data_IF_248019501733
#
_entry.id   IF_248019501733
#
_cell.length_a   1.000
_cell.length_b   1.000
_cell.length_c   1.000
_cell.angle_alpha   90.00
_cell.angle_beta   90.00
_cell.angle_gamma   90.00
#
_symmetry.space_group_name_H-M   'P 1'
#
loop_
_entity.id
_entity.type
_entity.pdbx_description
1 polymer ?
#
# COMPACT_ATOMS: atom_id res chain seq x y z
N UNK A 1 -5.27 16.53 10.16
CA UNK A 1 -3.71 15.49 9.70
C UNK A 1 -3.97 13.98 9.73
N UNK A 2 -3.88 13.14 8.64
CA UNK A 2 -4.09 11.95 9.31
C UNK A 2 -2.76 11.17 10.10
N UNK A 3 -2.75 9.92 9.94
CA UNK A 3 -1.68 9.41 11.12
C UNK A 3 -0.08 9.25 9.90
N UNK A 4 -0.87 9.19 8.66
CA UNK A 4 0.52 8.89 7.71
C UNK A 4 1.22 10.06 8.01
N UNK A 5 0.91 11.29 7.42
CA UNK A 5 1.68 12.65 7.87
C UNK A 5 2.14 12.70 9.22
N UNK A 6 1.56 12.70 10.12
CA UNK A 6 2.46 12.44 11.73
C UNK A 6 3.39 11.24 11.93
N UNK A 7 3.26 10.45 11.24
CA UNK A 7 4.92 9.76 11.38
C UNK A 7 5.62 10.08 10.24
N UNK A 8 5.03 11.06 9.10
CA UNK A 8 6.63 11.25 8.42
C UNK A 8 7.34 12.29 8.84
N UNK A 9 6.51 13.49 9.83
CA UNK A 9 7.12 14.33 10.35
C UNK A 9 8.37 13.45 11.64
N UNK A 10 7.74 12.76 12.24
CA UNK A 10 8.59 11.94 13.28
C UNK A 10 9.87 11.32 12.72
N UNK A 11 9.31 10.77 11.77
CA UNK A 11 10.67 10.41 10.58
C UNK A 11 11.63 11.01 10.43
N UNK A 12 10.94 12.68 10.11
CA UNK A 12 12.16 13.11 9.46
C UNK A 12 12.59 14.36 10.55
N UNK A 13 12.04 14.22 12.15
CA UNK A 13 12.57 15.11 13.03
C UNK A 13 13.64 14.44 14.20
N UNK A 14 13.20 12.70 14.19
CA UNK A 14 13.83 12.23 15.27
C UNK A 14 14.48 11.12 14.17
N UNK A 15 14.48 10.36 14.09
CA UNK A 15 14.94 8.91 13.39
C UNK A 15 15.84 8.95 12.18
N UNK A 16 15.76 10.31 11.43
CA UNK A 16 16.33 9.98 10.12
C UNK A 16 17.51 10.51 9.86
N UNK A 17 17.81 11.00 10.90
CA UNK A 17 20.12 11.45 10.77
C UNK A 17 20.97 10.44 11.26
N UNK A 18 19.89 9.68 12.06
CA UNK A 18 20.42 8.69 12.97
C UNK A 18 20.71 7.29 11.80
N UNK A 19 20.13 6.86 11.40
CA UNK A 19 19.92 5.68 10.31
C UNK A 19 21.37 5.75 9.10
N UNK A 20 21.63 6.89 9.27
CA UNK A 20 23.27 6.55 8.17
C UNK A 20 22.49 6.15 7.03
N UNK A 21 21.23 6.68 6.77
CA UNK A 21 20.68 5.73 5.20
C UNK A 21 20.18 6.88 4.65
N UNK A 22 19.40 6.70 2.93
CA UNK A 22 18.48 7.95 2.85
C UNK A 22 17.79 8.35 3.76
N UNK A 23 17.22 9.98 3.53
CA UNK A 23 16.58 10.50 4.04
C UNK A 23 15.53 10.32 3.27
N UNK A 24 14.03 11.01 3.62
CA UNK A 24 13.00 10.72 2.82
C UNK A 24 12.91 11.28 1.55
N UNK A 25 13.40 12.43 1.44
CA UNK A 25 13.44 13.09 0.12
C UNK A 25 14.46 12.68 -0.41
N UNK A 26 15.32 11.33 -0.35
CA UNK A 26 16.33 10.99 -1.40
C UNK A 26 15.27 9.72 -1.90
N UNK A 27 14.34 9.64 -1.64
CA UNK A 27 13.69 8.23 -2.25
C UNK A 27 13.06 9.04 -3.64
N UNK A 28 13.48 8.59 -5.00
CA UNK A 28 12.74 9.17 -5.78
C UNK A 28 11.24 8.61 -6.35
N UNK A 29 10.22 8.57 -5.24
CA UNK A 29 8.85 8.03 -5.39
C UNK A 29 7.97 9.30 -5.37
N UNK A 30 7.21 9.79 -6.77
CA UNK A 30 5.90 10.44 -6.79
C UNK A 30 4.96 9.93 -6.18
N UNK A 31 4.76 8.75 -5.29
CA UNK A 31 3.36 8.63 -4.64
C UNK A 31 3.67 8.84 -2.85
N UNK A 32 4.91 9.36 -2.83
CA UNK A 32 4.93 9.39 -1.16
C UNK A 32 5.59 8.58 -0.90
N UNK A 33 5.04 8.23 0.93
CA UNK A 33 5.44 7.44 2.03
C UNK A 33 4.14 7.10 2.85
N UNK A 34 4.75 5.79 2.46
CA UNK A 34 3.47 4.92 3.99
C UNK A 34 4.15 4.07 4.91
N UNK A 35 3.49 3.76 5.78
CA UNK A 35 4.02 3.07 6.93
C UNK A 35 3.55 1.66 6.79
N UNK A 36 5.17 1.30 7.21
CA UNK A 36 4.82 -0.32 6.71
C UNK A 36 4.38 -1.19 7.28
N UNK A 37 3.56 -2.10 7.08
CA UNK A 37 2.57 -3.09 7.69
C UNK A 37 3.13 -4.41 8.22
N UNK A 38 3.75 -4.74 9.19
CA UNK A 38 4.50 -5.90 9.01
C UNK A 38 2.94 -6.89 8.72
N UNK A 39 3.41 -8.36 8.41
CA UNK A 39 2.23 -9.55 8.16
C UNK A 39 1.37 -9.48 9.11
N UNK A 40 1.35 -9.35 10.95
CA UNK A 40 0.47 -10.28 11.74
C UNK A 40 -0.77 -8.71 11.67
N UNK A 41 -0.47 -7.79 10.98
CA UNK A 41 -1.20 -6.38 10.63
C UNK A 41 -1.06 -5.49 11.25
N UNK A 42 0.00 -5.32 12.12
CA UNK A 42 0.62 -3.98 12.91
C UNK A 42 1.46 -3.46 11.86
N UNK A 43 1.92 -2.04 12.52
CA UNK A 43 2.14 -1.02 11.69
C UNK A 43 4.15 -0.97 12.68
N UNK A 44 4.86 -1.01 11.72
CA UNK A 44 6.36 -1.18 12.69
C UNK A 44 7.03 0.36 12.96
N UNK A 45 5.79 1.45 12.51
CA UNK A 45 6.87 2.20 12.90
C UNK A 45 7.53 3.19 12.07
N UNK A 46 7.90 2.32 11.06
CA UNK A 46 9.03 2.94 10.06
C UNK A 46 8.24 3.12 8.61
N UNK A 47 8.08 4.40 7.74
CA UNK A 47 7.99 4.87 6.77
C UNK A 47 8.52 4.30 5.44
N UNK A 48 7.86 3.81 4.59
CA UNK A 48 8.22 3.22 3.31
C UNK A 48 8.29 3.88 1.68
N UNK A 49 8.98 4.53 1.22
CA UNK A 49 8.25 4.87 -0.07
C UNK A 49 7.50 3.39 -0.62
N UNK A 50 6.15 4.19 -0.98
CA UNK A 50 5.44 3.80 -1.90
C UNK A 50 5.47 3.26 -3.36
N UNK A 51 5.44 1.82 -3.46
CA UNK A 51 5.73 1.77 -5.11
C UNK A 51 4.45 1.55 -5.84
N UNK A 52 4.45 1.23 -6.96
CA UNK A 52 2.81 1.50 -8.05
C UNK A 52 1.91 0.59 -7.81
N UNK A 53 2.23 -0.62 -6.97
CA UNK A 53 1.31 -1.58 -6.46
C UNK A 53 1.80 -2.61 -7.23
N UNK A 54 0.74 -3.49 -7.38
CA UNK A 54 1.06 -4.93 -7.65
C UNK A 54 0.59 -5.04 -9.38
N UNK A 55 -0.45 -3.89 -9.57
CA UNK A 55 -1.25 -4.03 -10.90
C UNK A 55 -0.64 -2.47 -11.63
N UNK A 56 0.27 -1.89 -10.90
CA UNK A 56 0.89 -0.81 -11.41
C UNK A 56 0.22 0.26 -11.46
N UNK A 57 0.07 1.21 -12.11
CA UNK A 57 -0.95 2.91 -11.47
C UNK A 57 -1.93 2.55 -12.70
N UNK A 58 -3.15 2.45 -12.32
CA UNK A 58 -4.09 3.33 -12.80
C UNK A 58 -5.30 4.44 -13.11
N UNK A 59 -6.00 5.17 -13.74
CA UNK A 59 -6.07 6.32 -13.80
C UNK A 59 -7.94 6.21 -13.60
N UNK A 60 -8.38 7.32 -12.70
CA UNK A 60 -9.39 7.51 -12.44
C UNK A 60 -9.92 8.16 -13.54
N UNK A 61 -11.52 8.33 -13.45
CA UNK A 61 -11.50 8.86 -14.60
C UNK A 61 -11.77 10.68 -14.36
N UNK A 62 -11.08 10.97 -12.75
CA UNK A 62 -10.80 12.41 -12.68
C UNK A 62 -9.47 12.49 -12.99
N UNK A 63 -8.40 11.27 -13.71
CA UNK A 63 -7.25 11.64 -13.80
C UNK A 63 -6.24 11.09 -12.76
N UNK A 64 -6.73 10.92 -11.53
CA UNK A 64 -6.29 10.68 -10.52
C UNK A 64 -5.65 9.37 -10.24
N UNK A 65 -4.30 9.20 -10.05
CA UNK A 65 -3.76 7.91 -10.05
C UNK A 65 -4.32 6.87 -9.08
N UNK A 66 -4.23 5.66 -9.10
CA UNK A 66 -4.86 4.09 -8.30
C UNK A 66 -3.72 3.51 -8.32
N UNK A 67 -3.41 2.85 -7.34
CA UNK A 67 -2.63 2.29 -7.42
C UNK A 67 -2.91 0.96 -5.93
N UNK A 68 -3.48 1.50 -4.89
CA UNK A 68 -3.70 0.29 -3.97
C UNK A 68 -5.14 0.32 -4.04
N UNK A 69 -5.35 0.97 -3.16
CA UNK A 69 -7.32 1.21 -2.96
C UNK A 69 -7.37 0.46 -2.26
N UNK A 70 -6.76 0.65 -1.05
CA UNK A 70 -6.79 0.14 0.52
C UNK A 70 -7.80 -0.54 1.40
N UNK A 71 -8.53 -1.77 1.30
CA UNK A 71 -9.33 -1.82 1.99
C UNK A 71 -8.98 -2.74 3.13
N UNK A 72 -10.19 -2.92 3.89
CA UNK A 72 -9.61 -3.35 5.87
C UNK A 72 -10.54 -4.72 5.85
N UNK A 73 -9.91 -5.52 6.70
CA UNK A 73 -10.55 -6.63 7.62
C UNK A 73 -10.49 -6.51 9.09
N UNK A 74 -11.02 -7.27 9.69
CA UNK A 74 -11.08 -7.15 11.21
C UNK A 74 -9.50 -7.04 11.59
N UNK A 75 -8.39 -7.21 11.09
CA UNK A 75 -7.46 -7.33 11.51
C UNK A 75 -5.93 -7.19 10.85
N UNK A 76 -6.27 -6.73 9.69
CA UNK A 76 -5.53 -5.61 8.64
C UNK A 76 -6.09 -5.11 7.43
N UNK A 77 -4.95 -4.25 7.19
CA UNK A 77 -5.71 -3.04 5.73
C UNK A 77 -4.23 -4.23 4.55
N UNK A 78 -5.15 -4.00 3.65
CA UNK A 78 -4.77 -4.90 2.18
C UNK A 78 -4.97 -4.03 1.19
N UNK A 79 -4.61 -3.97 0.19
CA UNK A 79 -4.71 -3.68 -0.88
C UNK A 79 -5.62 -4.45 -1.97
N UNK A 80 -6.16 -3.48 -2.73
CA UNK A 80 -7.88 -4.26 -2.77
C UNK A 80 -7.60 -4.40 -4.72
N UNK A 81 -6.42 -3.99 -5.44
CA UNK A 81 -5.63 -4.10 -6.75
C UNK A 81 -4.21 -5.03 -6.73
N UNK A 82 -4.83 -6.50 -6.46
CA UNK A 82 -4.20 -7.61 -6.30
C UNK A 82 -4.02 -8.28 -7.66
N UNK A 83 -3.05 -9.32 -8.03
CA UNK A 83 -3.18 -10.17 -9.00
C UNK A 83 -3.67 -11.03 -8.93
N UNK A 84 -4.55 -11.49 -10.29
CA UNK A 84 -5.92 -12.54 -10.08
C UNK A 84 -7.31 -11.49 -10.61
N UNK A 85 -7.55 -10.48 -10.37
CA UNK A 85 -8.46 -9.70 -10.26
C UNK A 85 -8.62 -9.45 -12.15
N UNK A 86 -9.93 -9.89 -12.57
CA UNK A 86 -10.47 -9.72 -13.97
C UNK A 86 -10.51 -8.17 -14.03
N UNK A 87 -10.66 -8.16 -15.88
CA UNK A 87 -10.66 -6.29 -16.07
C UNK A 87 -12.04 -5.43 -15.19
N UNK A 88 -13.19 -6.68 -15.14
CA UNK A 88 -14.38 -5.73 -14.41
C UNK A 88 -14.03 -5.42 -13.17
N UNK A 89 -13.58 -6.25 -12.66
CA UNK A 89 -13.29 -5.88 -11.27
C UNK A 89 -11.96 -4.78 -11.26
N UNK A 90 -11.24 -4.79 -11.82
CA UNK A 90 -10.15 -3.79 -11.58
C UNK A 90 -11.15 -2.41 -12.20
N UNK A 91 -11.91 -2.53 -13.26
CA UNK A 91 -12.66 -1.10 -13.25
C UNK A 91 -13.56 -0.85 -12.71
N UNK A 92 -14.17 -1.83 -11.76
CA UNK A 92 -15.02 -0.84 -10.97
C UNK A 92 -14.77 -0.39 -9.37
N UNK A 93 -13.05 -0.80 -9.40
CA UNK A 93 -12.60 -0.46 -8.14
C UNK A 93 -11.64 0.73 -8.70
N UNK A 94 -11.27 0.87 -9.74
CA UNK A 94 -10.80 2.17 -10.24
C UNK A 94 -11.58 3.41 -10.94
N UNK A 95 -12.96 2.83 -11.51
CA UNK A 95 -13.63 3.90 -12.13
C UNK A 95 -15.12 4.18 -11.19
N UNK A 96 -15.41 3.26 -10.33
CA UNK A 96 -16.25 3.85 -8.86
C UNK A 96 -16.08 3.46 -7.34
N UNK A 97 -14.41 3.13 -7.58
CA UNK A 97 -13.93 2.86 -5.73
C UNK A 97 -15.10 2.08 -5.50
N UNK A 98 -15.47 0.81 -6.29
CA UNK A 98 -15.95 -0.01 -5.70
C UNK A 98 -15.49 -1.80 -5.69
N UNK A 99 -15.20 -2.19 -4.43
CA UNK A 99 -14.94 -3.44 -4.13
C UNK A 99 -15.39 -4.23 -4.54
N UNK A 100 -15.54 -4.97 -5.31
CA UNK A 100 -16.95 -6.13 -5.32
C UNK A 100 -16.39 -6.95 -4.69
N UNK A 101 -17.53 -8.21 -3.92
CA UNK A 101 -17.32 -8.79 -3.11
C UNK A 101 -16.28 -9.68 -3.64
N UNK A 102 -15.93 -10.24 -5.18
CA UNK A 102 -15.10 -11.66 -5.63
C UNK A 102 -14.00 -10.27 -5.65
N UNK A 103 -13.65 -9.89 -6.16
CA UNK A 103 -12.30 -8.83 -5.95
C UNK A 103 -11.61 -8.32 -4.33
N UNK A 104 -12.98 -8.05 -3.09
CA UNK A 104 -12.80 -8.32 -2.14
C UNK A 104 -11.82 -9.71 -1.40
N UNK A 105 -12.60 -10.85 -1.89
CA UNK A 105 -12.36 -11.97 -1.32
C UNK A 105 -10.88 -12.49 -2.28
N UNK A 106 -10.63 -12.29 -3.41
CA UNK A 106 -9.36 -12.29 -3.82
C UNK A 106 -8.00 -11.68 -3.20
N UNK A 107 -8.24 -10.31 -3.40
CA UNK A 107 -7.40 -9.24 -2.45
C UNK A 107 -7.17 -9.97 -0.63
N UNK A 108 -8.32 -10.26 0.20
CA UNK A 108 -8.18 -10.61 1.25
C UNK A 108 -6.77 -12.47 1.29
N UNK A 109 -7.60 -12.99 -0.04
CA UNK A 109 -6.50 -14.17 -0.05
C UNK A 109 -5.56 -14.19 0.10
N UNK A 110 -5.25 -12.98 -0.88
CA UNK A 110 -3.62 -12.52 -1.73
C UNK A 110 -3.02 -12.36 -0.20
N UNK A 111 -3.66 -11.18 0.52
CA UNK A 111 -3.53 -10.22 1.71
C UNK A 111 -2.39 -11.80 2.37
N UNK A 112 -3.41 -12.60 2.89
CA UNK A 112 -3.16 -13.88 4.02
C UNK A 112 -2.69 -15.18 3.34
N UNK A 113 -2.11 -15.04 2.18
CA UNK A 113 -1.08 -15.75 1.44
C UNK A 113 0.21 -15.04 1.90
N UNK A 114 0.06 -13.32 1.73
CA UNK A 114 2.20 -12.71 1.59
C UNK A 114 1.95 -13.03 3.26
N UNK A 115 1.01 -12.78 4.52
CA UNK A 115 1.18 -12.69 5.54
C UNK A 115 1.52 -14.17 5.62
N UNK A 116 1.29 -15.59 5.53
CA UNK A 116 1.75 -16.71 5.61
C UNK A 116 3.31 -16.59 5.78
N UNK A 117 3.79 -16.17 4.18
CA UNK A 117 5.10 -16.20 4.07
C UNK A 117 6.00 -14.89 5.18
N UNK A 118 5.26 -14.33 5.75
CA UNK A 118 6.37 -13.23 6.37
C UNK A 118 6.29 -12.03 5.69
N UNK A 119 5.41 -11.86 4.50
CA UNK A 119 5.47 -10.50 4.22
C UNK A 119 4.20 -9.71 4.26
N UNK A 120 4.99 -8.33 4.14
CA UNK A 120 3.63 -7.35 3.55
C UNK A 120 2.29 -7.68 2.67
N UNK A 121 1.10 -7.41 2.78
CA UNK A 121 0.35 -7.43 1.81
C UNK A 121 0.49 -6.48 1.06
N UNK A 122 0.85 -5.05 1.21
CA UNK A 122 1.10 -4.54 0.40
C UNK A 122 2.69 -4.46 -0.29
N UNK A 123 3.09 -4.45 -1.83
CA UNK A 123 3.78 -4.48 -2.48
C UNK A 123 4.73 -3.39 -2.44
N UNK A 124 6.03 -3.86 -1.52
CA UNK A 124 7.13 -2.68 -1.32
C UNK A 124 8.22 -2.47 -2.79
N UNK A 125 8.97 -1.53 -2.89
CA UNK A 125 9.52 -0.96 -4.02
C UNK A 125 10.75 -2.02 -4.06
N UNK A 126 11.19 -3.15 -3.30
CA UNK A 126 11.84 -4.29 -3.81
C UNK A 126 11.17 -5.49 -4.24
N UNK A 127 9.91 -5.21 -4.03
CA UNK A 127 9.01 -6.61 -4.10
C UNK A 127 9.02 -6.62 -6.12
N UNK A 128 9.18 -7.80 -6.35
CA UNK A 128 9.14 -8.17 -7.96
C UNK A 128 7.39 -8.14 -8.43
#
# INVERSE_FOLDING_TARGET
>A
MNNYTLKLAQLLQGAQPSQGGLSVGDYPNPYGLRAYQNPNGTYGGQMMPKSTGWLGIHKSPKGESVTEFSVENNNMSFPSLVPGLNTQEINQIVRHQNVTPSAYKKAEEFALQRQSQGLSPFKDIWDK
#
